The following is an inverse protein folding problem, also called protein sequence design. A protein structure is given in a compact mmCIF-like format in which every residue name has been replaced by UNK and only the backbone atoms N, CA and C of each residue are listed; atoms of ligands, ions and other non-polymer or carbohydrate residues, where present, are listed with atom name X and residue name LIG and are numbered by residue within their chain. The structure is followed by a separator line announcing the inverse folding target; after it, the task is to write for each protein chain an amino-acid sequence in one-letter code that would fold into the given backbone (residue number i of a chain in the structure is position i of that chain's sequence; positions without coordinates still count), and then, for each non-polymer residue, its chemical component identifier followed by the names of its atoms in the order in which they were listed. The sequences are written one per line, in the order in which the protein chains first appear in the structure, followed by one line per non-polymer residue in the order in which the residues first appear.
data_IF_814529222496
#
_entry.id   IF_814529222496
#
_cell.length_a   1.000
_cell.length_b   1.000
_cell.length_c   1.000
_cell.angle_alpha   90.00
_cell.angle_beta   90.00
_cell.angle_gamma   90.00
#
_symmetry.space_group_name_H-M   'P 1'
#
loop_
_entity.id
_entity.type
_entity.pdbx_description
1 polymer ?
#
# COMPACT_ATOMS: atom_id res chain seq x y z
N UNK A 1 -35.28 -16.80 36.79
CA UNK A 1 -34.39 -17.45 37.82
C UNK A 1 -33.36 -16.83 38.05
N UNK A 2 -32.60 -16.06 37.21
CA UNK A 2 -31.38 -15.17 37.70
C UNK A 2 -31.74 -13.62 38.21
N UNK A 3 -33.23 -13.44 37.79
CA UNK A 3 -32.78 -11.77 38.29
C UNK A 3 -33.49 -11.83 39.65
N UNK A 4 -34.50 -13.06 39.77
CA UNK A 4 -34.73 -13.45 41.73
C UNK A 4 -33.50 -13.23 42.08
N UNK A 5 -33.02 -14.70 42.02
CA UNK A 5 -31.45 -14.52 42.51
C UNK A 5 -30.64 -13.24 43.60
N UNK A 6 -30.32 -12.41 42.23
CA UNK A 6 -30.39 -10.92 41.84
C UNK A 6 -30.64 -9.89 43.28
N UNK A 7 -32.29 -10.25 43.08
CA UNK A 7 -33.10 -9.50 44.08
C UNK A 7 -32.79 -10.04 45.76
N UNK A 8 -33.40 -11.14 45.45
CA UNK A 8 -32.81 -11.63 47.12
C UNK A 8 -31.46 -11.74 47.42
N UNK A 9 -30.05 -11.12 46.84
CA UNK A 9 -29.13 -11.45 47.48
C UNK A 9 -29.45 -9.84 47.65
N UNK A 10 -29.63 -9.16 47.05
CA UNK A 10 -29.76 -7.06 47.10
C UNK A 10 -30.27 -7.27 49.05
N UNK A 11 -31.71 -8.16 48.57
CA UNK A 11 -32.68 -7.55 50.00
C UNK A 11 -31.66 -7.87 51.20
N UNK A 12 -31.61 -9.46 51.22
CA UNK A 12 -30.56 -10.00 52.28
C UNK A 12 -29.52 -9.21 52.40
N UNK A 13 -28.37 -8.38 52.19
CA UNK A 13 -27.37 -8.03 52.93
C UNK A 13 -27.96 -6.33 52.93
N UNK A 14 -28.63 -5.82 52.32
CA UNK A 14 -29.56 -4.75 52.53
C UNK A 14 -29.73 -4.92 54.48
N UNK A 15 -30.71 -6.40 54.74
CA UNK A 15 -31.31 -6.31 56.34
C UNK A 15 -30.35 -6.65 56.97
N UNK A 16 -29.09 -7.06 56.47
CA UNK A 16 -28.05 -7.40 57.09
C UNK A 16 -27.43 -6.13 57.35
N UNK A 17 -26.72 -5.15 56.40
CA UNK A 17 -26.38 -3.48 56.75
C UNK A 17 -27.20 -3.14 57.74
N UNK A 18 -28.40 -3.20 57.52
CA UNK A 18 -29.16 -2.13 58.78
C UNK A 18 -29.23 -2.66 59.78
N UNK A 19 -29.63 -3.91 60.00
CA UNK A 19 -29.16 -4.34 61.37
C UNK A 19 -27.81 -4.02 62.27
N UNK A 20 -27.02 -4.49 61.09
CA UNK A 20 -25.37 -4.21 61.72
C UNK A 20 -25.53 -2.65 62.28
N UNK A 21 -25.47 -1.72 61.59
CA UNK A 21 -25.50 -0.71 62.42
C UNK A 21 -26.56 -0.18 62.80
N UNK A 22 -27.40 -0.58 63.13
CA UNK A 22 -28.28 -0.48 64.08
C UNK A 22 -27.54 -1.04 65.75
N UNK A 23 -27.39 -2.07 65.51
CA UNK A 23 -26.60 -2.46 66.62
C UNK A 23 -24.91 -1.72 67.17
N UNK A 24 -24.50 -1.19 66.32
CA UNK A 24 -23.37 -0.74 66.40
C UNK A 24 -23.71 0.31 66.91
N UNK A 25 -24.46 1.46 66.80
CA UNK A 25 -25.50 2.58 66.87
C UNK A 25 -25.65 2.53 68.51
N UNK A 26 -26.18 1.24 69.09
CA UNK A 26 -26.79 0.93 70.53
C UNK A 26 -25.40 0.48 71.13
N UNK A 27 -24.22 0.55 70.51
CA UNK A 27 -23.36 0.04 71.46
C UNK A 27 -22.98 -1.67 71.95
N UNK A 28 -23.51 -2.50 70.94
CA UNK A 28 -23.39 -3.87 71.22
C UNK A 28 -22.25 -4.36 69.52
N UNK A 29 -21.34 -3.68 70.31
CA UNK A 29 -19.97 -4.47 69.10
C UNK A 29 -19.62 -5.23 69.15
N UNK A 30 -19.93 -6.26 69.89
CA UNK A 30 -19.08 -7.99 69.89
C UNK A 30 -18.36 -7.55 70.63
N UNK A 31 -16.87 -7.43 69.78
CA UNK A 31 -15.95 -7.00 69.90
C UNK A 31 -15.39 -6.20 69.31
N UNK A 32 -14.30 -4.76 69.84
CA UNK A 32 -13.53 -3.94 69.09
C UNK A 32 -12.38 -4.52 67.98
N UNK A 33 -12.27 -3.84 66.44
CA UNK A 33 -10.92 -4.40 66.04
C UNK A 33 -10.15 -3.46 65.88
N UNK A 34 -10.75 -1.85 66.07
CA UNK A 34 -9.25 -1.08 66.30
C UNK A 34 -10.03 -0.06 67.54
N UNK A 35 -8.96 1.06 68.01
CA UNK A 35 -9.68 2.26 68.75
C UNK A 35 -10.87 2.62 68.72
N UNK A 36 -11.43 2.67 67.03
CA UNK A 36 -12.56 3.45 66.45
C UNK A 36 -13.34 2.52 66.17
N UNK A 37 -13.52 1.54 65.48
CA UNK A 37 -14.35 0.50 64.97
C UNK A 37 -15.01 -1.05 65.76
N UNK A 38 -15.88 -1.01 65.31
CA UNK A 38 -16.61 -2.50 66.11
C UNK A 38 -16.67 -3.22 64.99
N UNK A 39 -16.90 -5.00 65.48
CA UNK A 39 -16.84 -5.85 64.77
C UNK A 39 -18.54 -5.27 63.89
N UNK A 40 -19.45 -5.48 64.27
CA UNK A 40 -20.32 -4.86 63.91
C UNK A 40 -20.96 -3.24 62.49
N UNK A 41 -19.97 -2.72 62.86
CA UNK A 41 -19.30 -2.09 62.24
C UNK A 41 -18.66 -2.55 60.39
N UNK A 42 -17.50 -3.57 60.64
CA UNK A 42 -17.39 -3.88 59.83
C UNK A 42 -18.30 -4.82 58.64
N UNK A 43 -18.92 -6.10 59.45
CA UNK A 43 -20.43 -6.11 58.91
C UNK A 43 -21.01 -5.15 58.35
N UNK A 44 -21.39 -4.34 58.74
CA UNK A 44 -22.41 -3.16 58.10
C UNK A 44 -21.18 -2.88 56.42
N UNK A 45 -20.43 -2.55 56.69
CA UNK A 45 -19.13 -2.06 55.31
C UNK A 45 -19.14 -3.36 54.52
N UNK A 46 -19.05 -4.90 54.73
CA UNK A 46 -18.93 -5.90 53.85
C UNK A 46 -20.64 -5.87 53.75
N UNK A 47 -21.18 -5.97 54.31
CA UNK A 47 -22.91 -5.75 53.56
C UNK A 47 -23.18 -4.89 53.04
N UNK A 48 -22.62 -3.81 53.23
CA UNK A 48 -23.50 -2.58 52.11
C UNK A 48 -22.69 -2.34 50.60
N UNK A 49 -21.08 -3.15 50.54
CA UNK A 49 -20.50 -3.52 49.52
C UNK A 49 -21.50 -4.70 48.68
N UNK A 50 -21.95 -5.55 49.48
CA UNK A 50 -22.65 -6.52 48.85
C UNK A 50 -24.04 -6.06 47.90
N UNK A 51 -24.35 -5.43 49.05
CA UNK A 51 -25.73 -4.76 48.92
C UNK A 51 -25.40 -3.75 47.05
N UNK A 52 -24.11 -2.60 47.06
CA UNK A 52 -23.78 -1.78 46.18
C UNK A 52 -23.47 -2.90 44.58
N UNK A 53 -22.95 -3.88 45.14
CA UNK A 53 -22.45 -5.06 43.85
C UNK A 53 -24.32 -5.48 43.21
N UNK A 54 -24.93 -6.54 44.15
CA UNK A 54 -25.98 -6.66 43.97
C UNK A 54 -26.86 -5.69 42.91
N UNK A 55 -27.49 -4.50 43.74
CA UNK A 55 -27.64 -3.44 43.13
C UNK A 55 -27.02 -3.23 41.46
N UNK A 56 -26.00 -2.80 41.56
CA UNK A 56 -25.32 -2.32 40.00
C UNK A 56 -25.32 -3.52 39.11
N UNK A 57 -25.39 -5.11 39.75
CA UNK A 57 -25.24 -5.74 38.51
C UNK A 57 -27.44 -5.43 38.16
N UNK A 58 -27.95 -5.55 39.48
CA UNK A 58 -29.62 -5.24 39.21
C UNK A 58 -29.88 -4.32 37.96
N UNK A 59 -28.89 -3.30 37.96
CA UNK A 59 -29.25 -2.13 37.45
C UNK A 59 -29.06 -2.07 36.17
N UNK A 60 -27.98 -2.81 36.01
CA UNK A 60 -27.37 -3.24 34.69
C UNK A 60 -28.17 -4.02 33.53
N UNK A 61 -28.75 -5.45 34.76
CA UNK A 61 -29.95 -6.08 34.09
C UNK A 61 -31.13 -5.91 33.36
N UNK A 62 -31.50 -5.01 34.36
CA UNK A 62 -32.64 -4.14 34.02
C UNK A 62 -32.66 -3.46 32.80
N UNK A 63 -31.35 -2.46 32.63
CA UNK A 63 -31.19 -1.81 31.73
C UNK A 63 -31.27 -2.31 30.62
N UNK A 64 -30.48 -3.34 30.26
CA UNK A 64 -30.20 -4.01 29.19
C UNK A 64 -31.66 -5.14 28.89
N UNK A 65 -32.43 -5.78 29.64
CA UNK A 65 -33.43 -6.03 29.39
C UNK A 65 -34.34 -4.81 28.68
N UNK A 66 -34.60 -4.04 29.14
CA UNK A 66 -35.32 -2.54 28.82
C UNK A 66 -34.56 -1.71 27.25
N UNK A 67 -33.68 -2.33 27.10
CA UNK A 67 -33.13 -1.81 25.79
C UNK A 67 -32.63 -3.60 24.96
N UNK A 68 -33.38 -4.73 24.77
CA UNK A 68 -33.20 -5.33 24.44
C UNK A 68 -31.75 -6.06 24.35
N UNK A 69 -30.89 -5.38 24.99
CA UNK A 69 -29.33 -5.73 24.33
C UNK A 69 -29.03 -6.99 24.94
N UNK A 70 -28.05 -7.54 24.46
CA UNK A 70 -27.41 -9.12 24.75
C UNK A 70 -27.23 -9.69 25.91
N UNK A 71 -27.01 -10.15 26.67
CA UNK A 71 -26.53 -11.14 27.82
C UNK A 71 -25.11 -10.89 27.95
N UNK A 72 -24.13 -11.09 26.85
CA UNK A 72 -23.12 -10.71 27.13
C UNK A 72 -22.65 -9.14 27.47
N UNK A 73 -23.74 -8.23 27.37
CA UNK A 73 -23.03 -7.15 27.95
C UNK A 73 -22.79 -6.94 29.72
N UNK A 74 -23.92 -7.61 30.00
CA UNK A 74 -24.01 -7.92 31.76
C UNK A 74 -23.06 -8.75 32.29
N UNK A 75 -22.56 -9.21 31.41
CA UNK A 75 -20.97 -10.44 31.86
C UNK A 75 -19.72 -9.84 31.63
N UNK A 76 -19.66 -8.77 30.71
CA UNK A 76 -18.57 -7.65 30.50
C UNK A 76 -18.58 -6.50 31.77
N UNK A 77 -19.65 -5.90 31.84
CA UNK A 77 -19.93 -4.80 32.95
C UNK A 77 -19.82 -5.83 34.10
N UNK A 78 -20.09 -6.75 34.48
CA UNK A 78 -20.31 -7.83 35.30
C UNK A 78 -18.54 -7.69 35.83
N UNK A 79 -18.18 -7.97 35.29
CA UNK A 79 -16.65 -8.53 35.16
C UNK A 79 -15.84 -6.82 36.03
N UNK A 80 -16.57 -5.67 35.69
CA UNK A 80 -15.91 -4.68 36.33
C UNK A 80 -16.33 -4.85 37.30
N UNK A 81 -17.72 -4.77 37.72
CA UNK A 81 -18.27 -4.73 38.57
C UNK A 81 -17.52 -5.36 40.00
N UNK A 82 -17.09 -6.71 39.40
CA UNK A 82 -16.50 -7.68 40.68
C UNK A 82 -15.20 -7.20 41.02
N UNK A 83 -14.16 -6.33 39.99
CA UNK A 83 -12.68 -5.74 40.48
C UNK A 83 -13.14 -4.51 41.36
N UNK A 84 -14.45 -3.95 41.20
CA UNK A 84 -14.80 -2.68 42.17
C UNK A 84 -14.91 -3.13 43.33
N UNK A 85 -16.34 -3.84 43.16
CA UNK A 85 -16.20 -4.76 44.82
C UNK A 85 -15.11 -5.23 45.51
N UNK A 86 -14.61 -5.71 45.13
CA UNK A 86 -12.73 -5.87 45.71
C UNK A 86 -11.91 -5.05 46.29
N UNK A 87 -11.99 -3.80 45.40
CA UNK A 87 -11.22 -3.27 45.97
C UNK A 87 -12.06 -1.95 47.14
N UNK A 88 -13.33 -2.04 46.95
CA UNK A 88 -14.11 -1.42 47.65
C UNK A 88 -14.30 -2.45 49.27
N UNK A 89 -14.24 -3.68 48.94
CA UNK A 89 -14.12 -4.59 50.35
C UNK A 89 -12.81 -4.36 50.74
N UNK A 90 -11.84 -4.60 50.53
CA UNK A 90 -10.39 -3.85 50.50
C UNK A 90 -10.30 -2.96 51.33
N UNK A 91 -10.84 -1.71 51.13
CA UNK A 91 -10.91 -0.35 51.18
C UNK A 91 -11.69 -0.15 52.84
N UNK A 92 -13.17 -0.86 53.15
CA UNK A 92 -13.50 -1.00 53.82
C UNK A 92 -12.75 -2.02 54.90
N UNK A 93 -11.87 -2.80 54.47
CA UNK A 93 -11.26 -3.92 55.73
C UNK A 93 -9.74 -2.29 56.06
N UNK A 94 -9.40 -1.76 55.45
CA UNK A 94 -8.61 -0.92 55.50
C UNK A 94 -8.47 0.30 56.67
N UNK A 95 -10.17 0.71 56.28
CA UNK A 95 -10.89 1.66 57.10
C UNK A 95 -10.89 0.73 58.63
N UNK A 96 -11.60 -0.19 58.72
CA UNK A 96 -12.10 -0.89 60.31
C UNK A 96 -10.62 -0.98 60.98
N UNK A 97 -9.72 -1.20 60.12
CA UNK A 97 -8.27 -1.77 60.78
C UNK A 97 -7.25 -0.48 61.26
N UNK A 98 -7.88 0.98 60.49
CA UNK A 98 -7.19 1.72 61.18
C UNK A 98 -6.07 2.22 60.57
N UNK A 99 -5.87 1.70 59.33
CA UNK A 99 -4.39 1.66 58.56
C UNK A 99 -4.70 2.26 56.87
N UNK A 100 -5.69 3.04 56.60
CA UNK A 100 -6.21 3.84 55.85
C UNK A 100 -4.88 5.30 55.40
N UNK A 101 -4.28 5.25 56.09
CA UNK A 101 -2.63 5.92 55.44
C UNK A 101 -1.74 5.14 55.62
N UNK A 102 -1.44 4.05 55.51
CA UNK A 102 -0.62 2.39 55.30
C UNK A 102 -1.51 2.20 53.61
N UNK A 103 -2.44 2.12 53.70
CA UNK A 103 -2.91 1.74 52.68
C UNK A 103 -2.73 3.17 51.77
N UNK A 104 -2.83 4.57 51.89
CA UNK A 104 -2.53 5.90 50.69
C UNK A 104 -1.32 5.87 50.78
N UNK A 105 -0.45 5.57 51.55
CA UNK A 105 0.87 5.39 51.41
C UNK A 105 1.62 4.29 50.41
N UNK A 106 0.89 2.99 50.57
CA UNK A 106 1.36 2.12 49.56
C UNK A 106 1.00 2.49 48.09
N UNK A 107 -0.36 3.03 48.00
CA UNK A 107 -1.07 3.46 46.87
C UNK A 107 -0.24 4.44 46.13
N UNK A 108 0.61 5.40 47.00
CA UNK A 108 0.91 6.36 46.57
C UNK A 108 2.32 6.01 45.67
N UNK A 109 2.85 5.01 46.60
CA UNK A 109 4.47 4.19 46.16
C UNK A 109 4.30 3.45 45.28
N UNK A 110 3.38 2.49 44.97
CA UNK A 110 3.16 1.51 43.88
C UNK A 110 2.09 1.50 43.19
N UNK A 111 1.07 2.25 43.45
CA UNK A 111 -0.72 2.14 42.80
C UNK A 111 -0.43 3.34 41.99
N UNK A 112 0.25 4.40 42.01
CA UNK A 112 0.48 5.45 41.70
C UNK A 112 1.23 5.37 40.39
N UNK A 113 2.26 4.72 40.70
CA UNK A 113 3.26 4.49 39.58
C UNK A 113 2.82 3.39 38.41
N UNK A 114 2.05 2.17 38.91
CA UNK A 114 1.49 0.86 38.13
C UNK A 114 0.78 1.78 37.67
N UNK A 115 -0.57 2.63 38.21
CA UNK A 115 -1.60 2.98 37.30
C UNK A 115 -1.34 4.49 36.62
N UNK A 116 -0.15 5.06 36.52
CA UNK A 116 0.53 5.94 35.57
C UNK A 116 0.73 5.33 34.64
N UNK A 117 1.77 4.13 34.50
CA UNK A 117 2.52 3.44 33.82
C UNK A 117 0.98 3.07 32.93
N UNK A 118 0.17 2.24 33.24
CA UNK A 118 -0.83 1.75 32.64
C UNK A 118 -1.86 1.99 31.97
N UNK A 119 -2.31 3.97 32.40
CA UNK A 119 -2.82 4.80 31.89
C UNK A 119 -2.09 5.95 30.95
N UNK A 120 -0.97 5.69 30.55
CA UNK A 120 -0.33 6.49 29.66
C UNK A 120 -0.60 6.56 28.51
N UNK A 121 -1.47 5.22 27.91
CA UNK A 121 -1.71 5.26 26.45
C UNK A 121 -2.97 5.97 26.38
N UNK A 122 -4.06 5.74 27.11
CA UNK A 122 -5.43 6.19 27.39
C UNK A 122 -4.87 8.10 27.46
N UNK A 123 -4.11 8.32 28.24
CA UNK A 123 -3.89 9.89 28.74
C UNK A 123 -3.59 10.79 27.25
N UNK A 124 -2.19 9.44 26.85
CA UNK A 124 -2.01 9.84 25.81
C UNK A 124 -2.85 9.99 24.47
N UNK A 125 -3.30 9.16 24.16
CA UNK A 125 -4.91 9.50 23.39
C UNK A 125 -5.58 10.47 23.76
N UNK A 126 -6.02 10.62 24.84
CA UNK A 126 -6.75 12.18 24.80
C UNK A 126 -6.52 13.13 24.45
N UNK A 127 -5.33 13.10 25.15
CA UNK A 127 -3.66 14.24 24.53
C UNK A 127 -4.29 14.35 22.71
N UNK A 128 -3.50 13.27 22.21
CA UNK A 128 -3.74 13.43 20.88
C UNK A 128 -4.85 14.24 20.29
N UNK A 129 -6.24 13.37 20.75
CA UNK A 129 -7.89 13.88 20.47
C UNK A 129 -7.50 15.59 21.04
N UNK A 130 -7.31 15.91 22.05
CA UNK A 130 -7.65 17.36 21.95
C UNK A 130 -6.29 17.95 21.30
N UNK A 131 -5.39 17.59 20.89
CA UNK A 131 -4.47 18.35 19.93
C UNK A 131 -4.92 18.02 18.49
N UNK A 132 -4.91 17.02 17.68
CA UNK A 132 -6.07 16.96 16.67
C UNK A 132 -6.92 17.99 16.55
N UNK A 133 -7.54 17.95 17.20
CA UNK A 133 -8.87 18.87 17.58
C UNK A 133 -8.60 20.28 17.26
N UNK A 134 -7.23 20.74 18.19
CA UNK A 134 -6.98 22.18 17.92
C UNK A 134 -6.32 22.89 16.89
N UNK A 135 -5.40 21.85 16.35
CA UNK A 135 -4.70 21.95 15.33
C UNK A 135 -5.05 21.55 14.21
N UNK A 136 -6.38 20.66 14.16
CA UNK A 136 -7.03 20.16 12.70
C UNK A 136 -5.65 19.82 11.26
N UNK A 137 -4.89 18.99 11.34
CA UNK A 137 -3.65 18.19 10.74
C UNK A 137 -4.97 17.69 9.95
N UNK A 138 -5.91 17.35 10.08
CA UNK A 138 -7.01 16.09 9.06
C UNK A 138 -8.40 16.26 9.80
N UNK A 139 -9.26 16.44 8.96
CA UNK A 139 -10.51 16.90 9.01
C UNK A 139 -11.69 15.48 9.17
N UNK A 140 -12.90 15.31 9.52
CA UNK A 140 -13.68 14.62 8.74
C UNK A 140 -13.87 14.40 7.34
N UNK A 141 -13.65 13.06 6.75
CA UNK A 141 -13.81 13.13 5.48
C UNK A 141 -13.00 12.93 5.01
N UNK A 142 -11.48 13.30 5.15
CA UNK A 142 -10.21 13.36 4.84
C UNK A 142 -9.64 12.47 4.59
N UNK A 143 -9.43 11.35 3.41
CA UNK A 143 -8.48 10.64 3.35
C UNK A 143 -6.91 10.34 3.60
N UNK A 144 -7.08 9.59 4.49
CA UNK A 144 -5.66 9.76 5.65
C UNK A 144 -4.34 8.21 5.44
N UNK A 145 -3.35 8.55 5.03
CA UNK A 145 -2.51 7.30 5.21
C UNK A 145 -1.51 7.76 6.60
N UNK A 146 -1.27 6.10 7.07
CA UNK A 146 -0.11 5.97 7.81
C UNK A 146 1.09 4.57 7.31
N UNK A 147 1.59 5.35 6.54
CA UNK A 147 2.98 4.41 5.79
C UNK A 147 3.40 3.33 6.71
N UNK A 148 3.39 3.33 7.85
CA UNK A 148 4.30 2.24 8.63
C UNK A 148 3.50 1.30 9.14
N UNK A 149 1.84 1.88 8.93
CA UNK A 149 1.21 0.78 9.28
C UNK A 149 0.35 -0.11 8.26
N UNK A 150 0.64 0.57 7.19
CA UNK A 150 0.56 -0.20 5.85
C UNK A 150 -1.11 0.29 5.89
N UNK A 151 -1.65 1.52 6.22
CA UNK A 151 -3.07 1.70 6.58
C UNK A 151 -3.03 3.01 5.72
N UNK A 152 -4.55 2.67 4.71
CA UNK A 152 -4.97 3.78 4.14
C UNK A 152 -6.65 3.64 4.52
N UNK A 153 -7.34 5.06 4.79
CA UNK A 153 -8.66 5.43 5.01
C UNK A 153 -9.36 6.52 5.28
N UNK A 154 -10.77 7.08 4.83
CA UNK A 154 -11.44 7.91 5.35
C UNK A 154 -11.82 8.24 6.79
N UNK A 155 -11.63 9.05 7.11
CA UNK A 155 -11.86 9.49 8.26
C UNK A 155 -13.20 9.73 8.56
N UNK A 156 -14.05 8.88 9.18
CA UNK A 156 -15.40 8.51 9.97
C UNK A 156 -15.67 9.74 11.04
N UNK A 157 -14.77 9.30 11.84
CA UNK A 157 -14.94 9.44 13.25
C UNK A 157 -13.89 9.87 14.21
N UNK A 158 -13.49 10.43 15.35
CA UNK A 158 -12.47 11.34 16.24
C UNK A 158 -12.97 11.07 17.36
N UNK A 159 -13.33 10.02 17.77
CA UNK A 159 -13.31 9.77 19.31
C UNK A 159 -11.99 10.20 20.52
N UNK A 160 -12.22 10.34 22.04
CA UNK A 160 -11.37 10.88 22.64
C UNK A 160 -10.02 9.82 22.62
N UNK A 161 -10.83 8.36 22.59
CA UNK A 161 -9.41 7.11 22.68
C UNK A 161 -9.18 6.67 21.32
N UNK A 162 -10.13 6.48 20.07
CA UNK A 162 -9.53 5.66 18.92
C UNK A 162 -10.75 7.22 17.56
N UNK A 163 -9.24 7.41 16.71
CA UNK A 163 -9.76 8.06 15.24
C UNK A 163 -10.16 6.41 14.42
N UNK A 164 -11.32 6.37 13.86
CA UNK A 164 -12.29 6.14 13.41
C UNK A 164 -11.86 5.99 11.75
N UNK A 165 -11.97 5.11 11.07
CA UNK A 165 -11.31 5.21 9.39
C UNK A 165 -11.89 4.29 8.67
N UNK A 166 -12.56 4.58 7.67
CA UNK A 166 -13.41 3.56 6.51
C UNK A 166 -12.39 3.04 5.77
N UNK A 167 -11.56 1.58 5.79
CA UNK A 167 -10.56 1.45 5.38
C UNK A 167 -10.43 1.63 3.65
N UNK A 168 -9.57 1.93 2.86
CA UNK A 168 -9.51 2.40 1.09
C UNK A 168 -8.70 1.25 0.79
N UNK A 169 -8.52 0.32 0.26
CA UNK A 169 -7.47 -0.46 -0.45
C UNK A 169 -7.97 -1.58 0.56
N UNK A 170 -6.20 -2.50 0.70
CA UNK A 170 -6.44 -3.65 1.87
C UNK A 170 -6.46 -4.90 0.92
N UNK A 171 -7.47 -5.08 1.29
CA UNK A 171 -8.60 -6.47 0.53
C UNK A 171 -8.58 -6.69 -1.15
N UNK A 172 -8.36 -4.84 -1.87
CA UNK A 172 -8.74 -5.19 -3.08
C UNK A 172 -7.72 -4.47 -3.20
N UNK A 173 -7.13 -4.27 -4.32
CA UNK A 173 -5.81 -3.42 -4.99
C UNK A 173 -6.45 -2.36 -5.60
N UNK A 174 -7.50 -1.81 -5.42
CA UNK A 174 -7.73 -0.20 -5.86
C UNK A 174 -7.87 0.88 -4.78
N UNK A 175 -7.53 1.87 -4.86
CA UNK A 175 -8.03 2.64 -3.65
C UNK A 175 -9.39 3.10 -3.40
N UNK A 176 -10.44 2.28 -3.48
CA UNK A 176 -11.96 2.01 -3.04
C UNK A 176 -11.97 2.05 -1.46
N UNK A 177 -12.71 2.59 -0.86
CA UNK A 177 -13.82 2.53 0.10
C UNK A 177 -14.39 1.19 0.20
N UNK A 178 -13.63 0.02 1.01
CA UNK A 178 -14.24 -1.43 1.29
C UNK A 178 -15.20 -1.73 2.28
N UNK A 179 -15.71 -0.46 2.95
CA UNK A 179 -16.49 -0.08 4.13
C UNK A 179 -16.05 -1.04 5.80
N UNK A 180 -14.63 -1.30 5.52
CA UNK A 180 -13.96 -1.83 6.83
C UNK A 180 -13.74 -0.84 7.41
N UNK A 181 -14.57 -0.69 9.15
CA UNK A 181 -14.41 -0.26 9.95
C UNK A 181 -12.80 0.03 10.75
N UNK A 182 -11.66 0.77 10.56
CA UNK A 182 -10.85 0.58 11.66
C UNK A 182 -10.14 1.43 12.50
N UNK A 183 -10.32 0.96 13.97
CA UNK A 183 -9.97 1.84 15.14
C UNK A 183 -8.51 2.05 15.08
N UNK A 184 -8.23 3.05 15.21
CA UNK A 184 -6.30 3.39 15.67
C UNK A 184 -6.57 4.25 16.93
N UNK A 185 -5.99 3.64 17.89
CA UNK A 185 -6.32 4.11 18.81
C UNK A 185 -4.92 5.83 18.74
N UNK A 186 -5.87 6.39 19.45
CA UNK A 186 -4.87 7.87 19.16
C UNK A 186 -3.51 7.88 19.53
N UNK A 187 -3.26 7.07 20.88
CA UNK A 187 -2.28 7.37 21.59
C UNK A 187 -0.79 6.88 20.60
N UNK A 188 -0.94 5.98 19.54
CA UNK A 188 -0.40 5.83 18.70
C UNK A 188 0.05 6.67 17.27
N UNK A 189 -0.86 7.56 17.33
CA UNK A 189 -0.97 9.21 16.09
C UNK A 189 0.18 9.84 16.63
N UNK A 190 1.04 9.78 17.69
CA UNK A 190 2.09 10.62 18.28
C UNK A 190 3.41 9.68 17.57
N UNK A 191 3.11 8.97 17.51
CA UNK A 191 4.41 7.73 17.15
C UNK A 191 4.19 7.72 15.03
N UNK A 192 3.34 8.19 14.87
CA UNK A 192 3.26 7.82 13.20
C UNK A 192 2.89 8.93 12.41
N UNK A 193 3.84 8.85 11.19
CA UNK A 193 3.45 9.96 10.28
C UNK A 193 2.16 9.57 9.43
N UNK A 194 1.34 11.06 9.49
CA UNK A 194 -0.43 10.68 8.47
C UNK A 194 -0.06 11.99 7.96
N UNK A 195 -0.03 11.21 6.45
CA UNK A 195 -0.15 11.33 5.36
C UNK A 195 -1.54 11.79 4.41
N UNK A 196 -1.69 13.19 4.91
CA UNK A 196 -3.37 13.43 3.91
C UNK A 196 -3.61 13.66 2.64
N UNK A 197 -3.97 12.87 2.14
CA UNK A 197 -4.67 13.02 0.63
C UNK A 197 -5.47 14.06 0.19
N UNK A 198 -6.05 14.73 0.57
CA UNK A 198 -7.59 15.70 1.08
C UNK A 198 -6.85 16.57 1.68
N UNK A 199 -6.17 17.46 1.78
CA UNK A 199 -5.11 18.05 2.49
C UNK A 199 -6.03 19.85 1.76
N UNK A 200 -6.64 19.82 1.89
CA UNK A 200 -7.08 21.23 0.90
C UNK A 200 -6.25 22.46 0.34
N UNK A 201 -6.37 22.50 -0.52
CA UNK A 201 -5.47 23.61 -1.40
C UNK A 201 -6.97 24.24 -1.65
N UNK A 202 -7.63 25.41 -0.73
CA UNK A 202 -8.24 26.46 -0.82
C UNK A 202 -9.97 26.71 -1.84
N UNK A 203 -9.87 26.19 -2.79
CA UNK A 203 -10.81 26.09 -3.58
C UNK A 203 -12.31 25.00 -3.57
N UNK A 204 -13.74 25.22 -3.50
CA UNK A 204 -14.76 24.87 -3.04
C UNK A 204 -15.04 23.43 -4.11
N UNK A 205 -13.98 23.12 -4.67
CA UNK A 205 -14.04 21.86 -5.62
C UNK A 205 -13.07 20.69 -5.67
N UNK A 206 -13.15 19.74 -4.89
CA UNK A 206 -12.14 18.69 -5.05
C UNK A 206 -10.83 19.01 -4.11
N UNK A 207 -10.11 17.87 -3.79
CA UNK A 207 -9.10 17.61 -3.42
C UNK A 207 -7.88 17.15 -4.64
N UNK A 208 -7.08 18.10 -5.41
CA UNK A 208 -6.21 17.61 -6.59
C UNK A 208 -5.18 16.94 -5.78
N UNK A 209 -4.60 15.92 -6.55
CA UNK A 209 -3.39 15.57 -6.46
C UNK A 209 -2.91 15.02 -7.85
N UNK A 210 -1.58 14.81 -8.18
CA UNK A 210 -0.99 14.30 -9.18
C UNK A 210 -0.88 12.51 -9.25
N UNK A 211 -1.72 12.27 -10.06
CA UNK A 211 -1.38 11.25 -11.07
C UNK A 211 -0.67 10.52 -11.80
N UNK A 212 0.21 9.38 -11.78
CA UNK A 212 0.71 8.77 -13.39
C UNK A 212 -0.36 7.34 -13.59
N UNK A 213 -1.23 7.64 -15.05
CA UNK A 213 -1.28 6.12 -16.01
C UNK A 213 -0.14 6.08 -16.58
N UNK A 214 0.34 4.84 -16.58
CA UNK A 214 1.55 4.31 -17.37
C UNK A 214 1.07 3.40 -18.65
N UNK A 215 1.47 3.57 -19.80
CA UNK A 215 1.87 3.00 -20.42
C UNK A 215 2.54 2.21 -21.62
N UNK A 216 2.71 1.07 -21.95
CA UNK A 216 3.75 0.52 -22.19
C UNK A 216 3.82 0.48 -24.40
N UNK A 217 4.56 0.90 -24.76
CA UNK A 217 4.50 1.08 -26.58
C UNK A 217 5.67 0.54 -26.48
N UNK A 218 5.39 -0.44 -28.23
CA UNK A 218 6.20 -0.97 -28.82
C UNK A 218 7.29 0.15 -29.26
N UNK A 219 8.66 -0.17 -29.26
CA UNK A 219 9.86 0.87 -29.68
C UNK A 219 9.57 1.26 -31.80
N UNK A 220 8.83 0.40 -32.55
CA UNK A 220 8.49 0.89 -33.88
C UNK A 220 7.10 1.79 -33.56
N UNK A 221 6.48 2.34 -32.34
CA UNK A 221 5.21 3.55 -32.38
C UNK A 221 5.94 5.20 -32.79
N UNK A 222 5.26 5.39 -33.27
CA UNK A 222 5.30 7.09 -33.95
C UNK A 222 5.06 7.38 -32.49
N UNK A 223 5.94 8.00 -31.82
CA UNK A 223 6.43 9.21 -30.65
C UNK A 223 5.04 10.17 -30.41
N UNK A 224 5.46 11.15 -31.09
CA UNK A 224 4.49 12.14 -31.30
C UNK A 224 2.64 12.10 -31.34
N UNK A 225 2.77 10.59 -32.36
CA UNK A 225 1.15 9.88 -32.06
C UNK A 225 0.73 9.48 -30.80
N UNK A 226 1.58 8.31 -30.49
CA UNK A 226 1.75 8.27 -28.67
C UNK A 226 1.08 9.30 -27.99
N UNK A 227 2.29 10.59 -27.80
CA UNK A 227 1.90 11.55 -26.92
C UNK A 227 0.38 12.33 -27.00
N UNK A 228 0.12 12.59 -28.41
CA UNK A 228 -1.08 13.50 -28.85
C UNK A 228 -2.15 12.86 -28.49
N UNK A 229 -2.28 11.27 -28.63
CA UNK A 229 -3.12 10.20 -28.06
C UNK A 229 -3.76 10.11 -26.23
N UNK A 230 -2.66 10.52 -25.86
CA UNK A 230 -2.50 10.35 -24.16
C UNK A 230 -2.95 11.47 -23.70
N UNK A 231 -2.44 13.05 -24.34
CA UNK A 231 -2.43 14.21 -23.70
C UNK A 231 -4.09 14.52 -24.09
N UNK A 232 -4.23 14.53 -25.19
CA UNK A 232 -5.78 14.28 -25.75
C UNK A 232 -6.66 14.01 -24.87
N UNK A 233 -6.53 12.41 -24.64
CA UNK A 233 -7.19 11.76 -23.39
C UNK A 233 -7.56 12.36 -22.11
N UNK A 234 -6.30 12.35 -21.57
CA UNK A 234 -6.30 13.56 -20.60
C UNK A 234 -7.04 14.64 -20.35
N UNK A 235 -7.10 15.23 -21.64
CA UNK A 235 -7.50 16.49 -21.33
C UNK A 235 -9.16 16.32 -21.49
N UNK A 236 -9.44 15.47 -22.37
CA UNK A 236 -11.04 15.09 -22.48
C UNK A 236 -11.50 14.85 -20.82
N UNK A 237 -11.12 13.54 -20.09
CA UNK A 237 -11.42 13.00 -18.97
C UNK A 237 -11.41 14.06 -17.67
N UNK A 238 -10.06 15.03 -17.67
CA UNK A 238 -9.89 16.00 -16.65
C UNK A 238 -10.38 17.49 -17.13
N UNK A 239 -10.79 17.61 -18.16
CA UNK A 239 -11.38 19.01 -18.18
C UNK A 239 -12.13 19.57 -17.08
N UNK A 240 -12.53 19.48 -15.72
CA UNK A 240 -12.97 20.08 -15.16
C UNK A 240 -12.06 20.63 -14.37
N UNK A 241 -10.93 19.24 -14.27
CA UNK A 241 -10.01 19.54 -12.72
C UNK A 241 -9.31 20.81 -13.90
N UNK A 242 -8.52 20.64 -14.72
CA UNK A 242 -7.98 21.58 -15.65
C UNK A 242 -8.01 22.92 -15.75
N UNK A 243 -9.43 23.13 -15.46
CA UNK A 243 -10.81 24.83 -15.65
C UNK A 243 -10.14 25.45 -14.11
N UNK A 244 -10.07 24.41 -13.47
CA UNK A 244 -9.88 24.16 -12.07
C UNK A 244 -8.08 24.99 -11.60
N UNK A 245 -7.66 24.26 -11.56
CA UNK A 245 -5.96 23.99 -11.42
C UNK A 245 -5.56 24.73 -12.05
N UNK A 246 -5.67 24.70 -13.40
CA UNK A 246 -4.77 25.45 -14.59
C UNK A 246 -3.89 24.82 -14.71
N UNK A 247 -3.91 23.43 -14.45
CA UNK A 247 -2.30 23.08 -14.87
C UNK A 247 -2.96 21.54 -15.80
N UNK A 248 -2.04 21.58 -16.85
CA UNK A 248 -2.18 20.74 -18.32
C UNK A 248 -1.18 19.22 -17.83
N UNK A 249 -1.98 18.09 -18.28
CA UNK A 249 -1.29 17.09 -18.44
C UNK A 249 -0.10 17.15 -18.87
N UNK A 250 0.28 16.30 -18.83
CA UNK A 250 2.15 16.14 -19.63
C UNK A 250 2.96 14.50 -19.66
N UNK A 251 3.47 14.29 -20.17
CA UNK A 251 3.78 12.78 -21.01
C UNK A 251 5.48 12.59 -20.43
N UNK A 252 6.23 12.13 -19.94
CA UNK A 252 6.99 11.52 -19.84
C UNK A 252 7.56 10.26 -20.03
N UNK A 253 8.88 9.82 -21.14
CA UNK A 253 8.95 8.11 -21.32
C UNK A 253 10.27 8.05 -21.13
N UNK A 254 10.33 6.51 -20.50
CA UNK A 254 11.37 6.06 -20.10
C UNK A 254 11.51 5.04 -20.61
N UNK A 255 13.01 4.34 -21.11
CA UNK A 255 13.50 2.97 -21.42
C UNK A 255 12.49 1.94 -20.81
N UNK A 256 12.32 0.73 -21.47
CA UNK A 256 11.63 -0.74 -21.17
C UNK A 256 11.93 -1.59 -21.46
N UNK A 257 12.28 -3.03 -20.98
CA UNK A 257 13.03 -4.31 -21.76
C UNK A 257 12.60 -4.30 -23.23
N UNK A 258 11.17 -4.59 -23.73
CA UNK A 258 10.22 -4.73 -24.67
C UNK A 258 9.77 -3.65 -25.30
N UNK A 259 9.99 -2.29 -24.99
CA UNK A 259 8.64 -0.82 -25.29
C UNK A 259 9.59 0.17 -25.13
N UNK A 260 8.76 1.00 -25.06
CA UNK A 260 8.81 2.37 -24.41
C UNK A 260 7.55 2.80 -23.32
N UNK A 261 8.29 3.41 -21.98
CA UNK A 261 7.36 3.19 -21.25
C UNK A 261 6.96 4.77 -20.81
N UNK A 262 5.97 5.15 -21.69
CA UNK A 262 5.44 6.66 -22.11
C UNK A 262 4.31 6.80 -20.59
N UNK A 263 4.52 7.62 -19.36
CA UNK A 263 4.06 8.05 -18.29
C UNK A 263 3.15 9.16 -18.51
N UNK A 264 1.89 8.90 -17.90
CA UNK A 264 1.12 10.28 -18.47
C UNK A 264 0.66 11.04 -17.42
N UNK A 265 1.11 12.02 -16.60
CA UNK A 265 1.25 12.56 -15.48
C UNK A 265 -0.27 13.36 -15.65
N UNK A 266 -0.97 13.56 -15.00
CA UNK A 266 -2.73 14.30 -14.49
C UNK A 266 -3.20 14.83 -13.15
N UNK A 267 -3.75 15.79 -12.97
CA UNK A 267 -4.15 16.19 -11.75
C UNK A 267 -5.44 15.28 -11.77
N UNK A 268 -5.57 14.76 -10.62
CA UNK A 268 -7.05 13.85 -10.67
C UNK A 268 -7.64 14.24 -8.99
N UNK A 269 -8.93 14.32 -8.56
CA UNK A 269 -9.17 14.22 -7.26
C UNK A 269 -8.63 13.24 -6.72
N UNK A 270 -8.40 13.33 -5.05
CA UNK A 270 -8.05 12.04 -4.18
C UNK A 270 -8.40 10.86 -4.25
N UNK A 271 -10.17 11.11 -4.15
CA UNK A 271 -10.60 10.40 -3.88
C UNK A 271 -11.75 9.48 -4.82
N UNK A 272 -11.45 10.06 -6.27
CA UNK A 272 -12.28 9.77 -7.65
C UNK A 272 -11.18 9.00 -8.29
N UNK A 273 -9.65 8.71 -8.21
CA UNK A 273 -8.47 8.68 -8.69
C UNK A 273 -8.60 7.49 -9.49
N UNK A 274 -9.20 6.38 -9.04
CA UNK A 274 -9.33 4.84 -9.50
C UNK A 274 -10.30 4.96 -10.88
N UNK A 275 -11.60 5.73 -10.68
CA UNK A 275 -12.17 5.97 -11.69
C UNK A 275 -12.12 6.81 -13.15
N UNK A 276 -11.10 7.81 -12.33
CA UNK A 276 -10.65 8.95 -13.84
C UNK A 276 -9.42 7.82 -13.97
N UNK A 277 -8.59 7.44 -13.57
CA UNK A 277 -7.38 6.35 -14.25
C UNK A 277 -7.97 5.13 -14.95
N UNK A 278 -9.61 4.78 -14.64
CA UNK A 278 -10.32 3.65 -15.65
C UNK A 278 -10.44 4.65 -16.52
N UNK A 279 -10.99 5.53 -16.70
CA UNK A 279 -11.51 6.42 -18.18
C UNK A 279 -10.75 6.97 -18.85
N UNK A 280 -9.52 7.21 -18.71
CA UNK A 280 -8.02 7.54 -19.69
C UNK A 280 -7.42 6.36 -19.87
N UNK A 281 -7.30 5.33 -19.27
CA UNK A 281 -6.41 4.09 -19.75
C UNK A 281 -7.69 3.31 -20.69
N UNK A 282 -9.25 3.36 -20.23
CA UNK A 282 -10.06 2.78 -21.28
C UNK A 282 -10.22 3.76 -22.32
N UNK A 283 -10.09 4.93 -22.29
CA UNK A 283 -10.29 5.54 -23.76
C UNK A 283 -8.61 5.99 -24.80
N UNK A 284 -7.69 5.66 -23.93
CA UNK A 284 -6.27 6.19 -24.53
C UNK A 284 -6.10 4.25 -24.94
N UNK A 285 -6.57 3.29 -24.68
CA UNK A 285 -6.07 2.50 -25.10
C UNK A 285 -6.82 2.35 -26.24
N UNK A 286 -8.31 2.80 -26.77
CA UNK A 286 -9.39 2.25 -27.26
C UNK A 286 -8.49 3.33 -28.53
N UNK A 287 -7.75 4.24 -28.53
CA UNK A 287 -7.48 5.26 -29.74
C UNK A 287 -5.87 4.58 -29.95
N UNK A 288 -5.36 4.06 -29.45
CA UNK A 288 -4.56 3.20 -29.86
C UNK A 288 -4.40 2.58 -30.46
N UNK A 289 -5.75 1.60 -30.31
CA UNK A 289 -6.14 0.08 -31.14
C UNK A 289 -6.49 0.30 -32.25
N UNK A 290 -7.06 1.70 -32.58
CA UNK A 290 -7.42 2.51 -33.99
C UNK A 290 -6.40 2.96 -34.95
N UNK A 291 -5.14 3.70 -34.22
CA UNK A 291 -4.04 4.56 -34.90
C UNK A 291 -2.90 2.89 -35.41
N UNK A 292 -3.09 2.65 -36.79
CA UNK A 292 -1.79 1.47 -37.01
C UNK A 292 -0.90 2.01 -36.49
N UNK A 293 -0.31 3.25 -36.11
CA UNK A 293 0.98 3.98 -36.26
C UNK A 293 1.62 3.41 -34.73
N UNK A 294 0.67 3.00 -33.99
CA UNK A 294 1.00 2.89 -32.53
C UNK A 294 1.06 1.51 -32.09
N UNK A 295 1.85 0.32 -30.90
CA UNK A 295 1.21 -0.74 -31.03
C UNK A 295 1.60 -0.63 -29.47
N UNK A 296 0.86 -2.00 -28.57
CA UNK A 296 1.07 -1.96 -27.49
C UNK A 296 2.37 -2.90 -27.02
N UNK A 297 2.97 -3.00 -26.32
CA UNK A 297 4.05 -3.71 -26.18
C UNK A 297 3.47 -4.82 -25.39
N UNK A 298 3.87 -5.91 -25.85
CA UNK A 298 3.69 -6.77 -24.96
C UNK A 298 4.79 -7.88 -24.67
N UNK A 299 5.11 -8.29 -23.54
CA UNK A 299 6.62 -8.83 -23.23
C UNK A 299 6.71 -10.56 -24.58
N UNK A 300 7.81 -9.98 -25.24
CA UNK A 300 8.27 -11.31 -26.22
C UNK A 300 9.71 -12.20 -25.27
N UNK A 301 9.85 -13.17 -25.66
CA UNK A 301 10.73 -14.44 -25.34
C UNK A 301 11.28 -14.71 -26.54
N UNK A 302 12.86 -14.16 -27.49
CA UNK A 302 13.23 -15.24 -28.29
C UNK A 302 13.91 -16.29 -28.02
N UNK A 303 13.28 -17.19 -28.37
CA UNK A 303 13.61 -18.60 -28.27
C UNK A 303 14.30 -19.31 -29.52
N UNK A 304 15.61 -19.35 -29.51
CA UNK A 304 16.08 -19.55 -31.13
C UNK A 304 16.37 -21.49 -30.73
N UNK A 305 15.29 -22.20 -30.85
CA UNK A 305 15.37 -23.83 -30.75
C UNK A 305 16.61 -24.65 -31.83
N UNK A 306 17.65 -24.68 -31.15
CA UNK A 306 18.79 -25.60 -32.56
C UNK A 306 18.20 -26.76 -32.55
N UNK A 307 17.14 -26.55 -34.14
CA UNK A 307 16.56 -27.68 -34.47
C UNK A 307 17.39 -28.52 -35.47
N UNK A 308 18.13 -29.90 -35.15
CA UNK A 308 18.70 -30.64 -35.43
C UNK A 308 17.73 -30.91 -36.82
N UNK A 309 18.43 -30.56 -38.55
CA UNK A 309 17.65 -30.98 -39.52
C UNK A 309 16.27 -30.94 -40.03
N UNK A 310 15.84 -30.11 -40.95
CA UNK A 310 15.44 -30.46 -42.25
C UNK A 310 14.02 -30.62 -41.79
N UNK A 311 12.68 -29.64 -42.04
CA UNK A 311 12.09 -29.90 -43.10
C UNK A 311 10.88 -28.46 -43.00
N UNK A 312 10.75 -28.60 -44.41
CA UNK A 312 10.22 -26.99 -44.98
C UNK A 312 8.40 -26.76 -44.50
N UNK A 313 8.73 -25.38 -44.70
CA UNK A 313 7.03 -24.71 -45.09
C UNK A 313 6.65 -23.99 -43.73
N UNK A 314 7.06 -22.63 -43.19
CA UNK A 314 6.06 -21.54 -43.51
C UNK A 314 6.65 -20.13 -43.64
N UNK A 315 6.68 -19.78 -44.98
CA UNK A 315 7.05 -18.33 -44.99
C UNK A 315 6.51 -16.91 -43.99
N UNK A 316 6.65 -16.66 -43.29
CA UNK A 316 7.01 -15.31 -42.12
C UNK A 316 8.55 -14.66 -43.09
N UNK A 317 8.42 -13.97 -43.36
CA UNK A 317 9.49 -12.54 -43.95
C UNK A 317 10.45 -12.80 -42.83
N UNK A 318 11.56 -14.10 -42.88
CA UNK A 318 12.44 -13.74 -42.20
C UNK A 318 14.33 -13.69 -43.39
N UNK A 319 14.69 -12.70 -42.64
CA UNK A 319 16.33 -12.55 -42.86
C UNK A 319 17.04 -14.02 -42.78
N UNK A 320 17.21 -13.98 -43.96
CA UNK A 320 17.86 -15.57 -44.31
C UNK A 320 19.17 -15.20 -44.54
N UNK A 321 19.80 -16.14 -43.11
CA UNK A 321 21.39 -16.23 -42.87
C UNK A 321 21.98 -17.00 -43.95
N UNK A 322 22.35 -16.81 -44.73
CA UNK A 322 23.04 -17.65 -45.57
C UNK A 322 24.57 -17.81 -45.48
N UNK A 323 25.73 -18.90 -45.71
CA UNK A 323 27.13 -18.68 -46.02
C UNK A 323 27.75 -18.27 -47.18
N UNK A 324 27.98 -16.85 -46.86
CA UNK A 324 28.71 -16.37 -48.25
C UNK A 324 30.07 -16.75 -47.85
N UNK A 325 30.77 -17.15 -49.18
CA UNK A 325 32.33 -16.47 -49.43
C UNK A 325 32.69 -15.70 -48.94
N UNK A 326 34.02 -15.29 -48.42
CA UNK A 326 34.54 -13.82 -47.72
C UNK A 326 34.62 -13.02 -49.37
N UNK A 327 35.04 -13.43 -50.11
CA UNK A 327 35.52 -12.88 -52.00
C UNK A 327 34.05 -12.68 -52.46
N UNK A 328 33.05 -12.75 -51.74
CA UNK A 328 31.97 -12.60 -52.70
C UNK A 328 31.33 -11.47 -52.11
N UNK A 329 32.15 -10.95 -50.91
CA UNK A 329 31.61 -9.89 -50.72
C UNK A 329 32.48 -8.17 -50.72
N UNK A 330 32.17 -7.42 -51.55
CA UNK A 330 32.53 -6.36 -51.60
C UNK A 330 32.27 -5.00 -50.64
N UNK A 331 33.19 -4.77 -50.19
CA UNK A 331 33.47 -3.36 -49.05
C UNK A 331 34.05 -2.43 -49.44
N UNK A 332 33.33 -1.03 -49.63
CA UNK A 332 34.03 0.24 -49.94
C UNK A 332 35.09 0.81 -49.29
N UNK A 333 35.02 0.08 -48.04
CA UNK A 333 36.14 1.09 -47.40
C UNK A 333 37.49 -0.11 -46.59
N UNK A 334 37.54 -1.44 -47.65
CA UNK A 334 38.41 -2.35 -47.66
C UNK A 334 40.16 -1.87 -48.17
N UNK A 335 39.35 -0.87 -48.75
CA UNK A 335 40.80 0.06 -49.67
C UNK A 335 41.00 1.29 -48.78
N UNK A 336 40.48 1.50 -47.87
CA UNK A 336 41.19 2.39 -46.78
C UNK A 336 41.95 1.66 -45.96
N UNK A 337 43.40 2.04 -46.41
CA UNK A 337 44.45 1.98 -45.02
C UNK A 337 43.97 2.65 -44.20
N UNK A 338 43.97 4.04 -44.26
CA UNK A 338 43.97 4.75 -42.87
C UNK A 338 42.76 4.27 -41.49
N UNK A 339 41.79 4.00 -42.46
CA UNK A 339 40.40 3.58 -41.65
C UNK A 339 41.04 2.36 -40.74
N UNK A 340 41.61 1.33 -40.83
CA UNK A 340 42.27 -0.06 -40.68
C UNK A 340 43.50 -0.16 -39.78
N UNK A 341 44.05 1.01 -39.96
CA UNK A 341 45.43 1.10 -38.88
C UNK A 341 44.54 2.76 -37.53
N UNK A 342 44.42 2.92 -37.58
CA UNK A 342 42.94 3.69 -36.58
C UNK A 342 42.36 2.83 -36.00
N UNK A 343 41.95 1.61 -36.61
CA UNK A 343 41.11 0.38 -35.67
C UNK A 343 41.71 -0.32 -35.02
N UNK A 344 42.84 -0.78 -35.38
CA UNK A 344 43.98 -2.00 -35.58
C UNK A 344 43.52 -2.87 -34.41
N UNK A 345 43.93 -2.18 -33.13
CA UNK A 345 43.22 -2.73 -31.74
C UNK A 345 42.10 -3.45 -31.66
N UNK A 346 41.13 -2.72 -32.20
CA UNK A 346 39.51 -2.98 -32.15
C UNK A 346 38.98 -4.53 -33.17
N UNK A 347 40.21 -4.20 -33.92
CA UNK A 347 39.48 -5.47 -34.98
C UNK A 347 40.46 -6.98 -34.39
N UNK A 348 41.68 -6.64 -33.59
CA UNK A 348 42.30 -7.29 -32.96
C UNK A 348 41.52 -7.91 -31.56
N UNK A 349 41.09 -7.40 -31.21
CA UNK A 349 39.93 -7.54 -30.17
C UNK A 349 38.66 -8.36 -30.62
N UNK A 350 38.20 -8.38 -31.31
CA UNK A 350 36.92 -8.72 -32.60
C UNK A 350 37.66 -9.55 -32.84
N UNK A 351 38.76 -10.20 -33.82
CA UNK A 351 39.16 -11.22 -34.34
C UNK A 351 39.45 -12.11 -32.98
N UNK A 352 39.65 -11.95 -31.86
CA UNK A 352 39.97 -12.86 -30.72
C UNK A 352 38.78 -13.51 -30.24
N UNK A 353 37.64 -12.78 -30.21
CA UNK A 353 36.90 -12.95 -29.56
C UNK A 353 35.79 -13.60 -30.46
N UNK A 354 36.09 -13.72 -31.91
CA UNK A 354 35.50 -14.75 -32.87
C UNK A 354 36.20 -15.43 -32.82
N UNK A 355 37.21 -15.93 -32.68
CA UNK A 355 37.95 -17.15 -32.79
C UNK A 355 37.65 -17.94 -31.24
N UNK A 356 37.15 -16.95 -30.68
CA UNK A 356 36.45 -18.04 -29.04
C UNK A 356 35.49 -18.34 -29.30
N UNK A 357 34.52 -17.48 -29.74
CA UNK A 357 33.17 -17.88 -29.08
C UNK A 357 32.40 -17.93 -30.60
N UNK A 358 33.33 -17.68 -32.01
CA UNK A 358 32.72 -17.54 -33.47
C UNK A 358 32.37 -16.29 -33.57
N UNK A 359 31.54 -15.79 -34.64
CA UNK A 359 31.19 -14.95 -35.43
C UNK A 359 28.90 -14.83 -34.69
N UNK A 360 29.11 -14.46 -33.63
CA UNK A 360 27.83 -14.14 -32.56
C UNK A 360 26.49 -13.35 -33.39
N UNK A 361 26.85 -12.20 -34.34
CA UNK A 361 26.14 -11.29 -35.29
C UNK A 361 26.91 -11.48 -36.45
N UNK A 362 25.94 -12.20 -37.68
CA UNK A 362 25.86 -11.89 -38.99
C UNK A 362 26.55 -10.92 -39.72
N UNK A 363 27.26 -10.50 -40.49
CA UNK A 363 27.54 -9.28 -41.38
C UNK A 363 26.40 -8.70 -42.12
N UNK A 364 25.84 -7.51 -42.54
CA UNK A 364 24.62 -7.13 -43.08
C UNK A 364 25.05 -7.16 -44.24
N UNK A 365 24.66 -7.57 -45.88
CA UNK A 365 24.58 -7.83 -47.05
C UNK A 365 23.35 -7.51 -48.00
N UNK A 366 23.71 -6.94 -49.50
CA UNK A 366 22.77 -6.79 -50.25
C UNK A 366 23.64 -7.71 -51.06
N UNK A 367 22.85 -8.18 -52.22
CA UNK A 367 22.94 -8.77 -53.23
C UNK A 367 23.22 -7.87 -54.39
N UNK A 368 24.25 -7.64 -55.33
CA UNK A 368 24.26 -7.00 -56.57
C UNK A 368 23.58 -7.43 -57.78
N UNK A 369 23.36 -6.70 -58.42
CA UNK A 369 21.87 -6.73 -59.31
C UNK A 369 22.26 -7.19 -60.70
N UNK A 370 24.01 -7.10 -60.99
CA UNK A 370 24.55 -6.83 -62.07
C UNK A 370 25.84 -8.25 -62.08
N UNK A 371 26.04 -8.71 -60.47
CA UNK A 371 26.81 -9.51 -60.39
C UNK A 371 26.80 -11.18 -59.33
N UNK A 372 27.30 -11.86 -59.27
CA UNK A 372 27.10 -12.99 -58.31
C UNK A 372 27.64 -12.09 -56.75
N UNK A 373 27.76 -11.36 -56.55
CA UNK A 373 28.58 -10.06 -55.61
C UNK A 373 27.90 -9.73 -54.42
N UNK A 374 28.12 -9.67 -53.39
CA UNK A 374 27.46 -8.89 -52.33
C UNK A 374 27.86 -7.33 -52.11
N UNK A 375 26.83 -6.70 -51.89
CA UNK A 375 28.01 -5.29 -51.00
C UNK A 375 27.43 -5.27 -49.53
N UNK A 376 28.54 -4.68 -48.59
CA UNK A 376 28.38 -5.08 -47.38
C UNK A 376 27.38 -3.61 -47.01
N UNK A 377 26.00 -3.58 -46.04
CA UNK A 377 26.13 -2.85 -45.73
C UNK A 377 26.11 -2.41 -44.31
N UNK A 378 26.80 -3.07 -43.25
CA UNK A 378 27.25 -3.31 -41.97
C UNK A 378 27.55 -4.34 -41.54
N UNK A 379 28.62 -4.17 -40.84
CA UNK A 379 29.96 -5.29 -40.08
C UNK A 379 31.43 -5.00 -40.83
N UNK A 380 32.14 -3.95 -41.02
CA UNK A 380 33.04 -3.71 -41.59
C UNK A 380 34.59 -4.74 -40.97
N UNK A 381 34.13 -4.09 -39.57
CA UNK A 381 35.22 -4.34 -38.50
C UNK A 381 34.93 -6.15 -38.55
N UNK A 382 34.09 -6.78 -38.64
CA UNK A 382 33.70 -8.06 -38.30
C UNK A 382 34.16 -8.85 -39.64
N UNK A 383 33.87 -8.15 -40.63
CA UNK A 383 34.47 -9.11 -42.08
C UNK A 383 36.13 -8.88 -41.75
N UNK A 384 36.41 -7.78 -41.68
CA UNK A 384 37.70 -7.32 -41.78
C UNK A 384 38.40 -8.65 -40.63
N UNK A 385 37.90 -8.99 -39.39
CA UNK A 385 38.40 -9.59 -37.84
C UNK A 385 38.24 -11.03 -39.17
N UNK A 386 37.08 -11.74 -39.92
CA UNK A 386 36.87 -13.11 -40.40
C UNK A 386 38.59 -13.38 -41.99
N UNK A 387 38.75 -12.05 -42.10
CA UNK A 387 39.70 -11.99 -43.26
C UNK A 387 41.13 -12.45 -42.54
N UNK A 388 41.40 -11.64 -41.17
CA UNK A 388 42.47 -11.78 -40.90
C UNK A 388 42.71 -12.89 -40.53
N UNK A 389 41.47 -13.93 -40.11
CA UNK A 389 41.29 -15.01 -39.09
C UNK A 389 41.55 -16.35 -40.24
N UNK A 390 41.62 -15.95 -41.66
CA UNK A 390 41.50 -17.08 -42.66
C UNK A 390 39.86 -17.56 -43.21
N UNK A 391 39.07 -17.19 -42.65
CA UNK A 391 37.79 -17.63 -42.60
C UNK A 391 37.37 -17.45 -44.49
N UNK A 392 37.26 -18.45 -45.22
CA UNK A 392 36.46 -19.12 -46.30
C UNK A 392 35.38 -18.51 -46.92
N UNK A 393 34.32 -18.59 -45.89
CA UNK A 393 32.77 -18.39 -45.70
C UNK A 393 32.78 -17.50 -44.49
N UNK A 394 31.58 -16.57 -44.53
CA UNK A 394 31.10 -16.02 -43.23
C UNK A 394 29.51 -15.96 -43.42
N UNK A 395 28.94 -15.90 -41.90
CA UNK A 395 27.68 -15.96 -42.15
C UNK A 395 27.05 -14.55 -42.14
N UNK A 396 26.35 -14.54 -43.11
CA UNK A 396 25.90 -13.12 -43.72
C UNK A 396 24.61 -13.24 -43.92
N UNK A 397 23.72 -12.44 -43.16
CA UNK A 397 22.33 -11.86 -43.73
C UNK A 397 22.13 -10.94 -45.10
N UNK A 398 21.36 -11.50 -45.69
CA UNK A 398 20.66 -10.77 -46.59
C UNK A 398 19.66 -9.99 -47.19
N UNK A 399 19.38 -8.59 -47.20
CA UNK A 399 18.78 -8.00 -47.07
C UNK A 399 17.62 -7.68 -48.37
N UNK A 400 18.17 -8.38 -49.45
CA UNK A 400 17.44 -7.91 -50.72
C UNK A 400 16.36 -9.26 -51.20
N UNK A 401 15.17 -8.75 -51.72
CA UNK A 401 14.05 -9.27 -51.86
C UNK A 401 14.28 -10.28 -53.52
N UNK A 402 14.52 -11.83 -53.21
CA UNK A 402 13.88 -11.88 -54.55
C UNK A 402 12.83 -11.61 -55.23
N UNK A 403 13.01 -11.07 -56.59
CA UNK A 403 12.41 -10.12 -57.69
C UNK A 403 11.98 -8.53 -56.86
N UNK A 404 13.02 -7.92 -56.65
CA UNK A 404 12.37 -6.59 -56.83
C UNK A 404 13.06 -6.27 -57.89
N UNK A 405 12.72 -6.89 -59.28
CA UNK A 405 11.97 -6.53 -60.40
C UNK A 405 10.55 -5.63 -60.69
N UNK A 406 11.01 -4.89 -61.32
CA UNK A 406 9.62 -3.48 -61.10
C UNK A 406 9.85 -2.75 -60.46
N UNK A 407 10.50 -1.75 -60.36
CA UNK A 407 9.85 -0.09 -60.00
C UNK A 407 11.17 0.70 -59.65
N UNK A 408 11.83 0.99 -60.51
CA UNK A 408 12.89 2.61 -61.04
C UNK A 408 12.35 3.50 -60.63
#
# INVERSE_FOLDING_TARGET
MKLTRKIIGLIICLIIAIISYMLDNIGIALFMLSESYSFMYFLFIVSACFAGYFGLILLTTLKVQLKQGNDGEVKMLGGLYKVLFFFALLMGLMLVLGKIQSFGAFFSMFGGMLLGWSLQAPVSGFAAWVMVIMMRPYKLGDRIQFPSLGLIGDVVKFSPMYLTLNQVGGTIGSEEPVGRMIHVPNAMLFAQVAINYTYKQQKESGSYILDEAVFRITLDSDWDTVEKVLLNTAREVTKNIIEETGTEPYVRADTWEYGTLFRLRYMTDATDRPRIMYEIVKRATKEIQKNKNVDLAIPYVYSFKRGYDGASTASKHSETIEELGVDSIQCEKLEDENFWKENENEIYEIAKNINEMGLLQPVIVVRNMDDDNYTLLFGEKRLKACILLGWEKIPAIIRNKYGAEIYK
#
